data_IF_416509962854
#
_entry.id   IF_416509962854
#
_cell.length_a   1.000
_cell.length_b   1.000
_cell.length_c   1.000
_cell.angle_alpha   90.00
_cell.angle_beta   90.00
_cell.angle_gamma   90.00
#
_symmetry.space_group_name_H-M   'P 1'
#
loop_
_entity.id
_entity.type
_entity.pdbx_description
1 polymer ?
#
# COMPACT_ATOMS: atom_id res chain seq x y z
N UNK A 1 -13.78 -10.65 -7.49
CA UNK A 1 -12.62 -10.08 -7.34
C UNK A 1 -12.44 -9.43 -5.82
N UNK A 2 -11.36 -9.42 -5.53
CA UNK A 2 -11.39 -8.50 -3.60
C UNK A 2 -11.57 -6.97 -3.82
N UNK A 3 -12.16 -6.61 -3.00
CA UNK A 3 -13.04 -5.13 -3.29
C UNK A 3 -12.05 -4.06 -3.30
N UNK A 4 -10.75 -4.61 -2.74
CA UNK A 4 -9.34 -3.47 -2.27
C UNK A 4 -8.64 -3.76 -3.49
N UNK A 5 -7.79 -2.73 -3.79
CA UNK A 5 -6.44 -2.56 -4.57
C UNK A 5 -5.39 -3.08 -3.97
N UNK A 6 -4.44 -4.00 -4.62
CA UNK A 6 -2.88 -4.09 -3.43
C UNK A 6 -2.49 -2.82 -2.99
N UNK A 7 -2.62 -1.93 -3.57
CA UNK A 7 -2.01 -0.59 -3.43
C UNK A 7 -3.02 -0.32 -1.62
N UNK A 8 -4.51 -0.28 -1.51
CA UNK A 8 -5.27 -0.37 -1.10
C UNK A 8 -4.94 -1.06 0.63
N UNK A 9 -4.63 -2.46 0.10
CA UNK A 9 -4.16 -3.25 1.35
C UNK A 9 -3.18 -3.04 2.37
N UNK A 10 -2.22 -2.57 1.45
CA UNK A 10 -0.32 -1.98 2.11
C UNK A 10 -0.59 -1.02 2.53
N UNK A 11 -1.56 0.12 2.31
CA UNK A 11 -1.61 1.39 2.78
C UNK A 11 -2.34 1.11 4.26
N UNK A 12 -3.94 0.22 4.10
CA UNK A 12 -4.29 -0.20 5.37
C UNK A 12 -3.31 -0.74 6.25
N UNK A 13 -2.44 -1.77 6.37
CA UNK A 13 -1.90 -3.00 6.72
C UNK A 13 -0.56 -1.39 7.44
N UNK A 14 0.44 -0.83 6.44
CA UNK A 14 1.07 0.15 7.36
C UNK A 14 0.23 0.83 8.31
N UNK A 15 -0.79 1.71 7.64
CA UNK A 15 -1.66 2.26 8.57
C UNK A 15 -1.77 1.78 10.33
N UNK A 16 -1.67 0.41 9.94
CA UNK A 16 -2.25 -0.17 11.76
C UNK A 16 -1.07 -0.34 12.45
N UNK A 17 0.34 0.12 11.77
CA UNK A 17 1.56 -0.27 12.31
C UNK A 17 1.51 0.97 13.51
N UNK A 18 1.74 0.41 14.92
CA UNK A 18 2.29 1.46 15.90
C UNK A 18 3.05 2.86 15.46
N UNK A 19 3.87 1.89 14.63
CA UNK A 19 5.34 2.72 14.04
C UNK A 19 5.44 3.15 12.57
N UNK A 20 3.93 3.24 11.99
CA UNK A 20 3.61 3.99 10.73
C UNK A 20 4.82 3.37 9.32
N UNK A 21 5.40 2.06 9.85
CA UNK A 21 6.35 1.07 9.19
C UNK A 21 6.09 -0.06 9.30
N UNK A 22 6.78 -0.99 7.94
CA UNK A 22 6.36 -2.26 8.31
C UNK A 22 7.45 -2.58 6.98
N UNK A 23 7.81 -4.34 7.54
CA UNK A 23 8.54 -4.93 6.87
C UNK A 23 7.48 -5.46 5.65
N UNK A 24 8.45 -5.92 4.40
CA UNK A 24 7.59 -7.01 3.73
C UNK A 24 6.74 -8.58 4.35
N UNK A 25 7.75 -8.66 4.99
CA UNK A 25 7.12 -10.16 5.72
C UNK A 25 6.23 -9.87 6.58
N UNK A 26 6.04 -9.02 7.19
CA UNK A 26 5.37 -8.01 7.69
C UNK A 26 3.61 -7.82 7.49
N UNK A 27 3.47 -7.07 6.44
CA UNK A 27 2.89 -6.46 5.22
C UNK A 27 1.95 -7.88 4.50
N UNK A 28 2.90 -9.38 4.78
CA UNK A 28 2.39 -10.66 4.06
C UNK A 28 1.53 -11.28 5.19
N UNK A 29 1.83 -11.40 6.19
CA UNK A 29 1.64 -11.59 7.57
C UNK A 29 0.14 -10.95 7.68
N UNK A 30 0.41 -9.57 7.66
CA UNK A 30 -1.28 -9.23 8.08
C UNK A 30 -2.05 -8.96 7.05
N UNK A 31 -1.85 -9.48 5.95
CA UNK A 31 -2.55 -9.79 4.75
C UNK A 31 -3.30 -11.03 5.10
N UNK A 32 -2.67 -11.95 5.30
CA UNK A 32 -2.75 -13.50 5.83
C UNK A 32 -3.99 -13.62 6.84
N UNK A 33 -3.35 -12.59 7.84
CA UNK A 33 -4.36 -12.87 9.28
C UNK A 33 -5.99 -12.10 8.84
N UNK A 34 -6.18 -11.08 8.17
CA UNK A 34 -6.82 -10.01 7.60
C UNK A 34 -7.47 -10.94 6.51
N UNK A 35 -7.44 -11.64 5.55
CA UNK A 35 -8.03 -12.20 4.63
C UNK A 35 -7.61 -13.61 4.51
N UNK A 36 -7.70 -14.43 5.60
CA UNK A 36 -7.34 -15.91 5.64
C UNK A 36 -7.61 -16.80 4.14
N UNK A 37 -8.96 -16.45 3.93
CA UNK A 37 -9.83 -17.17 2.93
C UNK A 37 -8.74 -16.82 1.23
N UNK A 38 -8.45 -16.02 1.72
CA UNK A 38 -8.66 -15.08 0.17
C UNK A 38 -6.92 -14.90 -0.12
N UNK A 39 -5.85 -15.65 0.67
CA UNK A 39 -4.65 -15.08 0.48
C UNK A 39 -4.00 -16.80 0.75
N UNK A 40 -2.98 -16.88 0.46
CA UNK A 40 -1.80 -18.39 1.23
C UNK A 40 -0.70 -17.76 0.96
N UNK A 41 -0.08 -18.32 1.99
CA UNK A 41 1.61 -18.18 2.42
C UNK A 41 2.46 -18.25 0.95
N UNK A 42 1.85 -19.58 0.64
CA UNK A 42 2.68 -20.60 -0.29
C UNK A 42 2.25 -20.31 -1.96
N UNK A 43 1.54 -18.88 -2.27
CA UNK A 43 1.04 -18.34 -2.89
C UNK A 43 1.61 -17.37 -3.41
N UNK A 44 2.97 -17.34 -4.43
CA UNK A 44 3.83 -16.44 -4.67
C UNK A 44 3.50 -15.28 -5.89
N UNK A 45 2.04 -15.72 -6.46
CA UNK A 45 1.42 -14.44 -7.18
C UNK A 45 1.24 -13.19 -6.58
N UNK A 46 0.38 -13.64 -5.64
CA UNK A 46 -0.09 -12.07 -4.85
C UNK A 46 1.26 -11.65 -4.23
N UNK A 47 2.10 -12.22 -3.63
CA UNK A 47 3.08 -11.66 -2.82
C UNK A 47 3.70 -10.71 -4.17
N UNK A 48 4.11 -11.06 -5.43
CA UNK A 48 4.90 -10.39 -6.01
C UNK A 48 4.03 -9.65 -6.84
N UNK A 49 2.86 -9.53 -6.99
CA UNK A 49 2.24 -8.10 -7.01
C UNK A 49 2.52 -7.28 -6.12
N UNK A 50 2.44 -7.63 -4.55
CA UNK A 50 2.45 -6.94 -3.42
C UNK A 50 4.45 -5.89 -3.64
N UNK A 51 5.02 -6.97 -4.20
CA UNK A 51 6.63 -6.51 -4.25
C UNK A 51 6.50 -5.20 -5.46
N UNK A 52 6.07 -5.60 -6.51
CA UNK A 52 5.79 -4.91 -7.75
C UNK A 52 5.24 -3.48 -6.99
N UNK A 53 3.93 -3.68 -6.57
CA UNK A 53 3.35 -2.34 -6.02
C UNK A 53 4.13 -1.49 -4.77
N UNK A 54 4.95 -1.90 -4.10
CA UNK A 54 5.62 -1.45 -3.35
C UNK A 54 6.66 -0.83 -3.83
N UNK A 55 7.32 -1.13 -5.25
CA UNK A 55 8.44 -0.29 -5.86
C UNK A 55 8.14 0.22 -6.62
N UNK A 56 6.58 0.62 -7.36
CA UNK A 56 6.28 1.00 -8.53
C UNK A 56 5.23 2.19 -7.65
N UNK A 57 4.62 2.30 -6.50
CA UNK A 57 3.29 2.98 -6.56
C UNK A 57 4.40 4.31 -5.53
N UNK A 58 4.57 5.42 -5.33
CA UNK A 58 4.86 6.50 -4.92
C UNK A 58 4.56 6.71 -3.37
N UNK A 59 3.20 6.10 -3.24
CA UNK A 59 2.79 6.08 -2.03
C UNK A 59 3.70 5.43 -0.99
N UNK A 60 4.45 4.55 -1.16
CA UNK A 60 5.19 3.80 -0.69
C UNK A 60 6.60 3.76 -1.19
N UNK A 61 7.67 4.01 0.28
CA UNK A 61 8.90 4.50 0.67
C UNK A 61 9.67 3.58 1.28
N UNK A 62 10.81 3.23 1.12
CA UNK A 62 11.41 2.26 1.35
C UNK A 62 12.92 2.74 2.40
N UNK A 63 12.86 2.60 3.79
CA UNK A 63 13.65 2.77 4.87
C UNK A 63 14.43 2.13 4.95
N UNK A 64 15.76 2.18 5.23
CA UNK A 64 16.98 1.58 5.28
C UNK A 64 16.60 0.84 7.06
N UNK A 65 16.50 0.03 7.45
CA UNK A 65 17.03 -0.57 9.05
C UNK A 65 18.24 -0.24 9.83
N UNK A 66 18.07 0.42 10.68
CA UNK A 66 19.30 1.09 11.11
C UNK A 66 20.56 -0.15 11.28
N UNK A 67 21.63 -0.14 11.01
CA UNK A 67 22.68 -1.20 11.35
C UNK A 67 22.62 -2.44 10.37
N UNK A 68 21.61 -2.17 9.39
CA UNK A 68 21.38 -3.10 8.00
C UNK A 68 22.96 -3.11 6.92
N UNK A 69 23.77 -4.00 7.16
CA UNK A 69 24.51 -4.07 5.93
C UNK A 69 23.56 -4.46 4.55
N UNK A 70 23.87 -3.71 3.29
CA UNK A 70 23.60 -4.07 2.18
C UNK A 70 22.92 -5.35 2.05
N UNK A 71 21.75 -5.85 1.82
CA UNK A 71 21.33 -6.77 1.90
C UNK A 71 20.15 -7.01 2.43
N UNK A 72 20.14 -6.81 3.80
CA UNK A 72 18.51 -7.57 5.20
C UNK A 72 17.86 -6.61 4.77
N UNK A 73 16.92 -6.43 3.69
CA UNK A 73 15.79 -5.67 3.70
C UNK A 73 15.26 -4.90 3.79
N UNK A 74 14.30 -3.83 4.19
CA UNK A 74 13.99 -2.38 4.75
C UNK A 74 12.53 -2.55 5.45
N UNK A 75 12.58 -1.61 5.87
CA UNK A 75 10.82 -0.93 5.99
C UNK A 75 10.35 -0.44 5.12
N UNK A 76 8.71 -0.39 4.92
CA UNK A 76 8.26 0.16 3.68
C UNK A 76 7.28 0.89 4.98
N UNK A 77 7.13 2.68 4.35
CA UNK A 77 6.42 3.35 5.17
C UNK A 77 5.61 3.98 3.88
N UNK A 78 4.43 4.70 4.61
CA UNK A 78 3.84 5.71 3.65
C UNK A 78 4.37 6.82 3.43
N UNK A 79 4.51 7.51 2.30
CA UNK A 79 5.05 8.85 1.65
C UNK A 79 3.89 10.11 2.22
N UNK A 80 4.04 10.54 3.35
CA UNK A 80 2.70 11.63 4.02
C UNK A 80 2.26 12.58 2.82
N UNK A 81 3.44 13.38 1.75
CA UNK A 81 2.81 14.43 0.64
C UNK A 81 2.14 13.71 -0.23
N UNK A 82 1.95 12.36 -0.24
CA UNK A 82 0.76 11.92 -1.62
C UNK A 82 -0.35 11.16 -0.54
N UNK A 83 -0.42 10.83 0.67
CA UNK A 83 -1.66 10.91 1.65
C UNK A 83 -2.51 12.00 1.62
N UNK A 84 -1.93 13.31 1.75
CA UNK A 84 -2.51 14.85 1.93
C UNK A 84 -3.09 14.74 0.24
N UNK A 85 -2.71 14.50 -0.29
CA UNK A 85 -3.41 14.50 -1.91
C UNK A 85 -3.97 13.66 -2.49
N UNK A 86 -4.68 12.82 -2.07
CA UNK A 86 -5.69 11.68 -1.98
C UNK A 86 -6.63 12.36 -1.11
N UNK A 87 -6.61 13.08 -0.19
CA UNK A 87 -7.86 13.89 0.95
C UNK A 87 -8.02 15.12 0.16
N UNK A 88 -7.12 15.50 -1.13
CA UNK A 88 -7.59 16.69 -1.89
C UNK A 88 -8.25 16.18 -3.23
N UNK A 89 -7.53 15.15 -4.01
CA UNK A 89 -8.27 14.23 -4.90
C UNK A 89 -9.71 14.21 -5.18
N UNK A 90 -10.39 14.12 -3.87
CA UNK A 90 -11.59 13.72 -3.48
C UNK A 90 -12.81 14.91 -3.58
N UNK A 91 -11.87 15.97 -3.07
CA UNK A 91 -12.92 17.16 -3.27
C UNK A 91 -12.99 17.56 -4.83
N UNK A 92 -12.26 17.14 -5.82
CA UNK A 92 -12.32 17.47 -7.02
C UNK A 92 -12.84 16.61 -7.88
N UNK A 93 -13.33 15.24 -7.46
CA UNK A 93 -14.19 14.70 -8.06
C UNK A 93 -15.60 14.55 -7.94
N UNK A 94 -16.05 15.63 -7.39
CA UNK A 94 -17.83 16.03 -7.74
C UNK A 94 -17.30 17.32 -8.27
N UNK A 95 -17.96 17.53 -9.85
CA UNK A 95 -18.85 18.15 -10.52
C UNK A 95 -18.05 18.37 -11.94
N UNK A 96 -18.51 17.07 -12.86
CA UNK A 96 -18.97 17.65 -14.00
C UNK A 96 -20.14 18.48 -14.07
N UNK A 97 -19.88 19.63 -14.63
CA UNK A 97 -21.23 20.54 -15.79
C UNK A 97 -21.01 19.96 -17.17
N UNK A 98 -22.54 19.41 -16.55
CA UNK A 98 -22.76 19.00 -17.56
C UNK A 98 -23.40 19.92 -18.76
N UNK A 99 -22.26 20.69 -19.53
CA UNK A 99 -23.15 22.06 -20.70
C UNK A 99 -23.90 20.46 -21.53
N UNK A 100 -24.71 21.00 -22.02
CA UNK A 100 -25.62 20.85 -22.95
C UNK A 100 -26.14 22.21 -23.57
N UNK A 101 -25.05 22.45 -24.53
CA UNK A 101 -25.62 23.87 -25.42
C UNK A 101 -25.99 23.35 -26.11
N UNK A 102 -27.54 23.90 -26.91
CA UNK A 102 -28.64 23.97 -27.56
C UNK A 102 -28.42 23.93 -28.94
#
# INVERSE_FOLDING_TARGET
>A
RPPFSCSSLIIQAISTSETGQMTLQDIYKWILDKYPSLYNEEDTGWQNTIRHNLSLNKYFKKIPKSGSSRGKGGFWTLDSKYLEDEGQGIKNRRTTPNNHHS
#
